data_IF_426562462492
#
_entry.id   IF_426562462492
#
_cell.length_a   1.000
_cell.length_b   1.000
_cell.length_c   1.000
_cell.angle_alpha   90.00
_cell.angle_beta   90.00
_cell.angle_gamma   90.00
#
_symmetry.space_group_name_H-M   'P 1'
#
loop_
_entity.id
_entity.type
_entity.pdbx_description
1 polymer ?
#
# COMPACT_ATOMS: atom_id res chain seq x y z
N UNK A 1 7.58 9.84 11.62
CA UNK A 1 7.16 8.55 11.36
C UNK A 1 7.65 7.25 10.89
N UNK A 2 8.16 6.32 11.59
CA UNK A 2 8.79 5.53 11.31
C UNK A 2 7.74 4.08 10.27
N UNK A 3 8.72 3.77 9.48
CA UNK A 3 8.04 2.45 8.38
C UNK A 3 7.44 1.61 9.36
N UNK A 4 7.97 1.08 10.53
CA UNK A 4 7.14 0.06 11.61
C UNK A 4 5.86 0.40 12.07
N UNK A 5 5.78 1.53 12.02
CA UNK A 5 4.96 2.40 13.14
C UNK A 5 3.63 2.78 11.99
N UNK A 6 3.92 2.92 10.81
CA UNK A 6 2.86 3.66 10.12
C UNK A 6 2.14 2.29 9.19
N UNK A 7 3.55 0.82 9.18
CA UNK A 7 2.88 -0.50 9.15
C UNK A 7 1.88 -1.09 9.93
N UNK A 8 2.40 -0.77 11.43
CA UNK A 8 1.71 -1.01 12.60
C UNK A 8 -0.14 -0.36 12.43
N UNK A 9 0.06 0.60 12.64
CA UNK A 9 -1.16 1.24 12.13
C UNK A 9 -2.06 0.77 10.89
N UNK A 10 -1.51 0.79 9.66
CA UNK A 10 -2.15 0.31 8.80
C UNK A 10 -2.79 -1.25 8.93
N UNK A 11 -1.80 -2.45 9.67
CA UNK A 11 -2.42 -3.17 9.94
C UNK A 11 -3.31 -3.69 11.18
N UNK A 12 -3.36 -2.28 11.88
CA UNK A 12 -4.51 -2.48 13.15
C UNK A 12 -5.77 -1.93 12.28
N UNK A 13 -6.04 -1.13 11.55
CA UNK A 13 -6.75 -0.50 10.64
C UNK A 13 -7.51 -1.78 9.88
N UNK A 14 -6.93 -2.28 9.33
CA UNK A 14 -7.05 -3.45 8.58
C UNK A 14 -8.13 -4.75 9.30
N UNK A 15 -7.49 -5.03 10.38
CA UNK A 15 -8.04 -5.78 11.40
C UNK A 15 -9.63 -5.74 11.73
N UNK A 16 -9.95 -4.29 11.92
CA UNK A 16 -11.37 -3.98 12.12
C UNK A 16 -12.20 -3.78 10.51
N UNK A 17 -11.99 -4.13 9.64
CA UNK A 17 -12.41 -4.73 8.07
C UNK A 17 -13.15 -5.45 8.13
N UNK A 18 -14.49 -5.69 8.05
CA UNK A 18 -14.93 -7.00 7.25
C UNK A 18 -14.26 -7.70 6.51
N UNK A 19 -13.82 -7.11 5.32
CA UNK A 19 -12.83 -7.38 4.51
C UNK A 19 -11.71 -6.96 4.68
N UNK A 20 -10.66 -8.43 4.92
CA UNK A 20 -9.39 -7.97 5.52
C UNK A 20 -8.93 -7.65 4.19
N UNK A 21 -7.59 -6.71 3.49
CA UNK A 21 -6.30 -6.93 2.76
C UNK A 21 -5.66 -7.76 3.04
N UNK A 22 -4.41 -8.57 2.56
CA UNK A 22 -3.56 -8.76 2.95
C UNK A 22 -2.85 -7.84 3.43
N UNK A 23 -2.03 -8.75 4.42
CA UNK A 23 -0.65 -7.57 5.15
C UNK A 23 0.50 -7.09 4.51
N UNK A 24 1.03 -8.42 3.57
CA UNK A 24 1.80 -7.75 2.45
C UNK A 24 2.01 -7.23 1.57
N UNK A 25 0.84 -7.27 1.15
CA UNK A 25 0.39 -6.22 0.27
C UNK A 25 -0.34 -4.87 0.49
N UNK A 26 -0.65 -4.51 1.70
CA UNK A 26 -0.26 -3.58 2.38
C UNK A 26 0.42 -2.51 2.89
N UNK A 27 1.81 -3.68 2.92
CA UNK A 27 3.28 -3.31 3.24
C UNK A 27 3.98 -2.68 1.86
N UNK A 28 3.86 -3.29 1.16
CA UNK A 28 4.19 -3.27 -0.21
C UNK A 28 3.23 -1.76 -0.91
N UNK A 29 2.23 -1.63 -0.56
CA UNK A 29 1.43 -0.11 -1.34
C UNK A 29 2.57 1.20 -0.49
N UNK A 30 2.46 0.71 1.04
CA UNK A 30 2.86 1.51 1.83
C UNK A 30 4.11 1.85 1.74
N UNK A 31 5.52 1.23 1.23
CA UNK A 31 6.53 1.30 0.45
C UNK A 31 6.63 1.70 -0.62
N UNK A 32 5.59 1.57 -1.61
CA UNK A 32 5.85 2.38 -2.85
C UNK A 32 5.41 3.97 -2.51
N UNK A 33 4.08 4.42 -1.49
CA UNK A 33 4.42 5.51 -1.05
C UNK A 33 5.16 6.40 -0.28
N UNK A 34 6.51 5.60 -0.02
CA UNK A 34 7.14 6.65 0.83
C UNK A 34 8.17 6.69 -0.38
N UNK A 35 8.58 5.91 -1.08
CA UNK A 35 9.13 6.05 -2.31
C UNK A 35 8.82 7.11 -3.04
N UNK A 36 7.84 7.33 -3.25
CA UNK A 36 7.24 8.96 -3.86
C UNK A 36 6.70 9.64 -3.46
N UNK A 37 7.64 10.31 -2.17
CA UNK A 37 6.95 11.10 -1.12
C UNK A 37 6.41 12.90 -2.42
N UNK A 38 6.87 12.97 -3.63
CA UNK A 38 6.61 14.50 -4.30
C UNK A 38 5.24 14.33 -4.48
N UNK A 39 4.56 15.51 -5.01
CA UNK A 39 3.43 15.06 -5.59
C UNK A 39 3.12 15.13 -6.95
N UNK A 40 4.53 15.40 -7.95
CA UNK A 40 5.55 15.03 -9.24
C UNK A 40 5.46 13.60 -9.08
N UNK A 41 5.68 12.63 -8.51
CA UNK A 41 5.54 11.35 -8.50
C UNK A 41 4.32 10.84 -8.11
N UNK A 42 2.94 11.47 -8.12
CA UNK A 42 2.32 10.96 -7.81
C UNK A 42 1.42 10.07 -8.57
N UNK A 43 1.41 10.25 -9.92
CA UNK A 43 1.23 9.63 -11.23
C UNK A 43 1.46 8.27 -11.25
N UNK A 44 3.38 8.32 -11.40
CA UNK A 44 4.20 7.10 -11.14
C UNK A 44 3.55 5.90 -9.95
N UNK A 45 3.43 7.15 -9.15
CA UNK A 45 3.26 5.54 -7.94
C UNK A 45 1.72 5.49 -7.88
N UNK A 46 0.67 6.00 -8.35
CA UNK A 46 -0.69 5.26 -8.73
C UNK A 46 -0.47 4.13 -9.78
N UNK A 47 0.25 4.33 -10.78
CA UNK A 47 0.36 3.66 -11.80
C UNK A 47 1.06 2.15 -11.72
N UNK A 48 2.04 2.40 -10.31
CA UNK A 48 2.95 1.47 -9.64
C UNK A 48 1.78 0.82 -8.82
N UNK A 49 1.09 1.05 -8.21
CA UNK A 49 0.11 0.62 -7.34
C UNK A 49 -1.20 -0.11 -7.94
N UNK A 50 -1.35 0.70 -9.29
CA UNK A 50 -2.42 -0.17 -10.03
C UNK A 50 -1.92 -1.40 -10.83
N UNK A 51 -0.52 -1.35 -11.11
CA UNK A 51 0.48 -2.76 -11.65
C UNK A 51 0.12 -4.26 -10.74
N UNK A 52 0.27 -3.63 -9.64
CA UNK A 52 0.35 -4.74 -8.32
C UNK A 52 -0.92 -4.99 -7.96
N UNK A 53 -2.14 -4.10 -8.18
CA UNK A 53 -3.36 -4.71 -7.95
C UNK A 53 -3.95 -5.64 -8.77
N UNK A 54 -3.56 -4.96 -10.52
CA UNK A 54 -3.23 -5.91 -11.45
C UNK A 54 -2.83 -7.39 -11.19
N UNK A 55 -1.88 -7.48 -11.14
CA UNK A 55 -0.74 -9.05 -10.84
C UNK A 55 -1.45 -9.75 -9.52
N UNK A 56 -2.43 -9.55 -8.92
CA UNK A 56 -2.94 -9.88 -7.75
C UNK A 56 -4.61 -10.60 -7.85
N UNK A 57 -4.75 -9.38 -9.16
CA UNK A 57 -6.61 -9.80 -9.36
C UNK A 57 -6.39 -10.37 -10.47
N UNK A 58 -5.41 -11.13 -11.17
CA UNK A 58 -5.80 -11.76 -12.49
C UNK A 58 -6.56 -12.23 -12.89
N UNK A 59 -7.09 -11.81 -13.99
CA UNK A 59 -8.18 -11.92 -15.07
C UNK A 59 -8.73 -13.36 -14.45
#
# INVERSE_FOLDING_TARGET
MDFEEMVSVLKKVNKERDEQVDEKFLEQILALVIKNPLDSDRGRCQDQIMELIKQRGGD
#
